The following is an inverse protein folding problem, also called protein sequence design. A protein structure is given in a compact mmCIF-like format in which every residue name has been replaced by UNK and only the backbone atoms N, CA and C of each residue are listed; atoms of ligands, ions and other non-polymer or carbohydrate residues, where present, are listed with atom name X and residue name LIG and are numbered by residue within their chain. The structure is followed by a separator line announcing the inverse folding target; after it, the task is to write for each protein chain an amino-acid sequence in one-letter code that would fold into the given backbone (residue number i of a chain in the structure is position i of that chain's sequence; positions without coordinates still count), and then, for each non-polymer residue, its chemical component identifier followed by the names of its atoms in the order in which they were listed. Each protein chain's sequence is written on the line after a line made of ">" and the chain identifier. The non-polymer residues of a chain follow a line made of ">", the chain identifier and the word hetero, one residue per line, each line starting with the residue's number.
data_IF_063387339871
#
_entry.id   IF_063387339871
#
_cell.length_a   1.000
_cell.length_b   1.000
_cell.length_c   1.000
_cell.angle_alpha   90.00
_cell.angle_beta   90.00
_cell.angle_gamma   90.00
#
_symmetry.space_group_name_H-M   'P 1'
#
loop_
_entity.id
_entity.type
_entity.pdbx_description
1 polymer ?
#
# COMPACT_ATOMS: atom_id res chain seq x y z
N UNK A 1 23.43 -52.69 -26.17
CA UNK A 1 22.93 -51.29 -25.87
C UNK A 1 22.95 -51.37 -24.05
N UNK A 2 23.86 -50.40 -24.18
CA UNK A 2 23.65 -50.54 -22.23
C UNK A 2 22.50 -49.61 -21.88
N UNK A 3 21.76 -50.23 -21.02
CA UNK A 3 20.45 -49.81 -20.48
C UNK A 3 20.83 -48.81 -19.12
N UNK A 4 20.14 -47.59 -19.64
CA UNK A 4 20.41 -46.93 -18.32
C UNK A 4 20.05 -47.57 -16.91
N UNK A 5 20.90 -48.24 -16.24
CA UNK A 5 20.65 -48.37 -14.80
C UNK A 5 20.57 -47.25 -13.60
N UNK A 6 18.84 -46.70 -13.96
CA UNK A 6 18.90 -45.90 -12.68
C UNK A 6 19.72 -45.56 -11.18
N UNK A 7 20.18 -44.97 -11.01
CA UNK A 7 20.94 -45.31 -9.69
C UNK A 7 19.81 -44.84 -8.67
N UNK A 8 19.61 -45.92 -8.41
CA UNK A 8 18.54 -45.80 -7.21
C UNK A 8 18.91 -44.54 -5.95
N UNK A 9 19.99 -44.62 -5.57
CA UNK A 9 20.37 -43.69 -4.45
C UNK A 9 20.47 -42.35 -5.13
N UNK A 10 20.72 -42.02 -5.93
CA UNK A 10 20.64 -41.07 -6.82
C UNK A 10 19.57 -40.37 -6.92
N UNK A 11 18.50 -41.33 -7.50
CA UNK A 11 17.01 -40.90 -7.47
C UNK A 11 16.17 -40.68 -6.25
N UNK A 12 16.62 -41.37 -5.05
CA UNK A 12 16.07 -41.69 -3.33
C UNK A 12 16.18 -39.32 -3.34
N UNK A 13 17.91 -39.40 -3.69
CA UNK A 13 18.13 -37.91 -3.02
C UNK A 13 17.88 -36.80 -3.84
N UNK A 14 17.28 -36.80 -5.27
CA UNK A 14 16.63 -36.03 -5.86
C UNK A 14 15.22 -36.19 -5.76
N UNK A 15 14.53 -37.03 -5.69
CA UNK A 15 13.59 -37.16 -4.44
C UNK A 15 12.81 -35.88 -3.36
N UNK A 16 14.24 -36.19 -2.72
CA UNK A 16 14.39 -35.33 -1.30
C UNK A 16 14.63 -34.13 -1.55
N UNK A 17 15.44 -33.74 -2.56
CA UNK A 17 15.79 -32.37 -2.44
C UNK A 17 14.50 -31.11 -3.41
N UNK A 18 13.73 -32.43 -4.33
CA UNK A 18 12.51 -31.71 -5.03
C UNK A 18 11.61 -31.88 -3.23
N UNK A 19 11.40 -32.40 -2.75
CA UNK A 19 10.39 -32.26 -1.87
C UNK A 19 10.36 -30.82 -0.79
N UNK A 20 12.31 -30.96 -0.40
CA UNK A 20 12.86 -29.76 0.08
C UNK A 20 12.62 -28.67 -0.52
N UNK A 21 12.70 -28.47 -1.92
CA UNK A 21 12.33 -27.59 -2.88
C UNK A 21 11.03 -27.04 -2.37
N UNK A 22 9.72 -28.18 -2.69
CA UNK A 22 8.78 -27.93 -2.67
C UNK A 22 7.91 -26.87 -1.37
N UNK A 23 8.75 -27.70 -0.45
CA UNK A 23 8.34 -26.59 1.43
C UNK A 23 8.74 -25.22 0.89
N UNK A 24 10.16 -24.94 0.65
CA UNK A 24 10.45 -23.91 0.40
C UNK A 24 9.83 -22.88 -0.51
N UNK A 25 9.35 -23.31 -1.60
CA UNK A 25 8.18 -22.88 -2.64
C UNK A 25 6.84 -22.69 -1.90
N UNK A 26 6.46 -23.41 -1.31
CA UNK A 26 5.07 -22.92 -0.27
C UNK A 26 5.62 -22.02 0.61
N UNK A 27 6.40 -21.86 1.39
CA UNK A 27 6.89 -21.03 2.20
C UNK A 27 7.01 -19.62 1.56
N UNK A 28 7.73 -19.89 0.76
CA UNK A 28 7.99 -18.21 -0.31
C UNK A 28 6.36 -17.58 -0.89
N UNK A 29 5.68 -18.34 -1.12
CA UNK A 29 4.42 -18.24 -1.65
C UNK A 29 3.60 -17.93 -0.42
N UNK A 30 3.65 -18.04 0.26
CA UNK A 30 2.63 -17.47 1.95
C UNK A 30 3.14 -16.40 2.49
N UNK A 31 4.57 -16.28 2.44
CA UNK A 31 5.45 -14.93 2.51
C UNK A 31 4.88 -13.64 1.88
N UNK A 32 5.11 -14.24 0.42
CA UNK A 32 4.78 -13.10 -0.54
C UNK A 32 2.89 -13.13 -0.80
N UNK A 33 2.22 -13.86 0.00
CA UNK A 33 0.87 -13.30 0.25
C UNK A 33 0.75 -12.02 1.53
N UNK A 34 1.33 -12.37 2.33
CA UNK A 34 1.67 -11.56 3.60
C UNK A 34 2.16 -10.68 2.99
N UNK A 35 3.30 -10.74 2.73
CA UNK A 35 3.77 -9.09 1.98
C UNK A 35 2.89 -8.50 0.69
N UNK A 36 2.09 -8.80 0.01
CA UNK A 36 1.00 -8.21 -0.55
C UNK A 36 -0.53 -7.50 -0.07
N UNK A 37 -0.82 -8.28 0.69
CA UNK A 37 -1.56 -8.20 1.98
C UNK A 37 -0.76 -6.72 2.78
N UNK A 38 0.77 -6.59 3.22
CA UNK A 38 0.96 -5.52 3.76
C UNK A 38 1.04 -4.67 3.15
N UNK A 39 1.33 -4.41 2.19
CA UNK A 39 1.41 -3.68 0.54
C UNK A 39 0.45 -3.00 0.13
N UNK A 40 -0.57 -3.50 0.78
CA UNK A 40 -2.59 -2.83 0.20
C UNK A 40 -2.01 -1.44 0.79
N UNK A 41 -2.66 0.10 -0.07
CA UNK A 41 -3.14 1.06 0.09
C UNK A 41 -4.06 0.66 1.76
N UNK A 42 -4.14 1.77 2.52
CA UNK A 42 -5.09 1.42 3.41
C UNK A 42 -6.47 2.03 2.53
N UNK A 43 -7.55 2.56 2.73
CA UNK A 43 -9.09 3.31 2.13
C UNK A 43 -8.47 4.97 2.38
N UNK A 44 -8.76 5.34 1.70
CA UNK A 44 -8.22 6.82 1.57
C UNK A 44 -9.60 7.43 2.91
N UNK A 45 -8.75 8.21 3.19
CA UNK A 45 -9.83 8.87 4.63
C UNK A 45 -10.99 9.60 4.12
N UNK A 46 -12.19 9.57 4.75
CA UNK A 46 -13.44 10.13 4.08
C UNK A 46 -13.51 11.43 4.33
N UNK A 47 -12.73 12.29 5.05
CA UNK A 47 -12.22 13.62 5.57
C UNK A 47 -11.26 13.71 4.14
N UNK A 48 -10.97 12.79 3.50
CA UNK A 48 -9.75 13.51 2.34
C UNK A 48 -10.52 13.51 0.83
N UNK A 49 -12.07 12.89 1.16
CA UNK A 49 -13.24 12.95 0.32
C UNK A 49 -14.52 14.40 0.34
N UNK A 50 -14.08 14.76 1.23
CA UNK A 50 -14.87 16.22 1.83
C UNK A 50 -14.64 17.60 0.94
N UNK A 51 -15.63 17.57 0.16
CA UNK A 51 -15.24 19.24 -0.17
C UNK A 51 -15.78 20.23 0.97
N UNK A 52 -14.77 21.71 0.70
CA UNK A 52 -15.19 22.73 1.71
C UNK A 52 -15.73 23.47 0.40
N UNK A 53 -16.72 24.41 1.44
CA UNK A 53 -17.74 25.40 0.48
C UNK A 53 -17.32 26.30 1.47
N UNK A 54 -17.41 27.53 0.88
CA UNK A 54 -17.57 29.17 1.49
C UNK A 54 -18.67 29.33 2.54
N UNK A 55 -19.71 28.95 1.92
CA UNK A 55 -21.31 29.35 2.67
C UNK A 55 -21.36 30.20 2.32
N UNK A 56 -20.87 31.52 0.97
CA UNK A 56 -21.33 33.04 1.19
C UNK A 56 -22.80 32.66 0.21
N UNK A 57 -23.49 33.31 0.94
CA UNK A 57 -24.55 33.75 0.62
C UNK A 57 -25.06 34.70 -0.53
N UNK A 58 -26.46 35.25 -0.72
CA UNK A 58 -26.54 36.58 -1.79
C UNK A 58 -27.11 36.91 -0.42
N UNK A 59 -26.61 38.69 -0.43
CA UNK A 59 -26.85 39.72 0.57
C UNK A 59 -25.57 39.37 1.48
N UNK A 60 -24.68 38.69 1.89
CA UNK A 60 -23.70 39.07 2.53
C UNK A 60 -22.98 39.88 2.39
N UNK A 61 -22.56 41.15 3.14
CA UNK A 61 -21.69 42.30 2.79
C UNK A 61 -20.12 41.55 2.46
N UNK A 62 -19.83 42.47 1.56
CA UNK A 62 -18.03 41.61 1.18
C UNK A 62 -17.44 41.38 2.35
N UNK A 63 -16.96 41.75 3.53
CA UNK A 63 -16.59 41.95 4.58
C UNK A 63 -16.79 40.33 4.96
N UNK A 64 -18.00 39.98 5.53
CA UNK A 64 -18.23 38.91 5.69
C UNK A 64 -18.02 37.51 4.38
N UNK A 65 -18.28 38.03 3.36
CA UNK A 65 -18.30 37.13 2.12
C UNK A 65 -16.69 36.59 2.03
N UNK A 66 -15.36 37.32 2.24
CA UNK A 66 -14.46 37.42 2.01
C UNK A 66 -13.80 36.47 3.15
N UNK A 67 -14.65 36.57 4.84
CA UNK A 67 -14.00 36.34 5.30
C UNK A 67 -14.35 34.95 5.39
N UNK A 68 -15.75 34.38 5.04
CA UNK A 68 -15.98 32.87 4.43
C UNK A 68 -15.08 32.48 3.89
N UNK A 69 -15.17 33.33 2.78
CA UNK A 69 -14.24 32.25 1.34
C UNK A 69 -12.67 32.32 2.02
N UNK A 70 -12.35 33.20 2.69
CA UNK A 70 -11.09 32.86 3.36
C UNK A 70 -10.14 31.29 4.82
N UNK A 71 -11.82 31.30 5.04
CA UNK A 71 -11.63 30.44 6.24
C UNK A 71 -11.55 29.20 5.45
N UNK A 72 -12.93 28.91 4.28
CA UNK A 72 -12.88 27.75 3.85
C UNK A 72 -11.49 27.62 2.94
N UNK A 73 -11.55 28.39 2.37
CA UNK A 73 -9.70 28.14 1.69
C UNK A 73 -9.05 27.76 2.48
N UNK A 74 -8.58 28.24 3.85
CA UNK A 74 -8.05 27.68 5.00
C UNK A 74 -8.08 26.19 5.46
N UNK A 75 -9.16 26.00 5.54
CA UNK A 75 -9.73 24.82 5.67
C UNK A 75 -9.63 23.78 4.68
N UNK A 76 -9.57 23.61 3.53
CA UNK A 76 -9.45 23.07 2.53
C UNK A 76 -7.84 22.88 2.14
N UNK A 77 -6.47 23.71 2.23
CA UNK A 77 -5.49 23.82 2.38
C UNK A 77 -5.22 22.91 3.25
N UNK A 78 -5.70 22.90 4.49
CA UNK A 78 -5.57 22.61 5.55
C UNK A 78 -5.34 20.64 5.53
N UNK A 79 -6.66 20.59 4.94
CA UNK A 79 -6.93 19.25 4.64
C UNK A 79 -6.13 18.33 3.58
N UNK A 80 -6.20 19.03 2.61
CA UNK A 80 -4.95 18.76 1.23
C UNK A 80 -3.53 18.44 2.14
N UNK A 81 -3.19 19.51 3.31
CA UNK A 81 -1.91 18.92 3.10
C UNK A 81 -1.96 17.91 4.38
N UNK A 82 -2.95 17.78 4.99
CA UNK A 82 -2.57 16.62 5.98
C UNK A 82 -3.25 15.20 4.88
N UNK A 83 -3.81 14.96 4.21
CA UNK A 83 -4.45 14.26 2.91
C UNK A 83 -3.01 13.66 2.61
N UNK A 84 -1.88 14.77 1.78
CA UNK A 84 -0.84 14.48 1.37
C UNK A 84 0.03 13.61 2.34
N UNK A 85 0.03 14.15 3.33
CA UNK A 85 0.91 14.13 4.56
C UNK A 85 0.88 12.67 5.16
N UNK A 86 -0.63 12.06 5.02
CA UNK A 86 -0.69 10.76 5.36
C UNK A 86 -0.65 9.70 3.91
N UNK A 87 -1.11 10.31 2.67
CA UNK A 87 -0.52 9.13 1.70
C UNK A 87 1.06 9.07 1.73
N UNK A 88 1.54 10.15 1.74
CA UNK A 88 3.59 10.11 1.81
C UNK A 88 3.74 8.71 3.08
N UNK A 89 3.40 9.02 4.13
CA UNK A 89 3.56 8.23 5.12
C UNK A 89 3.29 6.93 4.78
N UNK A 90 2.14 6.28 4.47
CA UNK A 90 1.38 5.35 4.01
C UNK A 90 2.18 4.24 2.43
N UNK A 91 2.59 5.44 1.89
CA UNK A 91 3.74 5.49 0.37
C UNK A 91 4.24 4.78 1.10
N UNK A 92 5.72 5.31 2.14
CA UNK A 92 6.67 5.61 2.68
C UNK A 92 6.93 4.22 3.50
N UNK A 93 5.94 3.63 4.35
CA UNK A 93 5.76 2.28 5.18
C UNK A 93 5.59 1.24 4.15
N UNK A 94 5.45 1.41 2.84
CA UNK A 94 5.24 -0.02 2.40
C UNK A 94 6.28 -0.02 1.31
N UNK A 95 7.30 1.05 1.00
CA UNK A 95 8.31 1.27 -0.14
C UNK A 95 9.32 0.01 0.94
N UNK A 96 10.01 -0.77 -0.32
CA UNK A 96 10.86 -1.62 0.52
C UNK A 96 12.44 -1.01 1.00
N UNK A 97 12.22 -0.91 1.93
CA UNK A 97 13.61 -0.55 2.61
C UNK A 97 14.72 -1.44 1.94
N UNK A 98 15.76 -0.80 2.20
CA UNK A 98 17.11 -1.14 1.58
C UNK A 98 17.78 -1.50 3.06
N UNK A 99 18.25 -2.75 3.10
CA UNK A 99 18.92 -3.48 3.84
C UNK A 99 20.32 -2.70 3.76
N UNK A 100 20.63 -2.06 5.10
CA UNK A 100 22.26 -1.90 5.06
C UNK A 100 22.92 -2.43 5.54
#
# INVERSE_FOLDING_TARGET
>A
MTGCATNKWLLGQAYSDKAKANVAKEAITAAEKIVQETRRMPDYPALCRRQWRSGVLLQDRFDTATKKTDNALGGANGQIAWCAAWYDRNKLAREPKKKS
#
